data_IF_999704949864
#
_entry.id   IF_999704949864
#
_cell.length_a   1.000
_cell.length_b   1.000
_cell.length_c   1.000
_cell.angle_alpha   90.00
_cell.angle_beta   90.00
_cell.angle_gamma   90.00
#
_symmetry.space_group_name_H-M   'P 1'
#
loop_
_entity.id
_entity.type
_entity.pdbx_description
1 polymer ?
#
# COMPACT_ATOMS: atom_id res chain seq x y z
N UNK A 1 -11.78 27.01 2.62
CA UNK A 1 -11.97 27.75 3.48
C UNK A 1 -11.97 27.63 5.09
N UNK A 2 -12.66 26.48 5.31
CA UNK A 2 -11.90 26.39 7.25
C UNK A 2 -10.95 26.44 7.53
N UNK A 3 -9.67 25.71 7.03
CA UNK A 3 -8.73 25.92 7.11
C UNK A 3 -8.07 27.64 7.47
N UNK A 4 -8.08 28.53 6.61
CA UNK A 4 -7.83 29.61 6.42
C UNK A 4 -8.54 30.50 7.40
N UNK A 5 -9.77 30.18 8.01
CA UNK A 5 -11.06 30.32 9.47
C UNK A 5 -10.17 30.06 10.22
N UNK A 6 -9.98 28.90 10.66
CA UNK A 6 -9.08 28.55 11.90
C UNK A 6 -8.03 28.95 12.28
N UNK A 7 -6.79 29.09 10.63
CA UNK A 7 -5.56 29.91 11.15
C UNK A 7 -5.50 30.70 9.82
N UNK A 8 -5.73 31.99 10.02
CA UNK A 8 -5.09 33.17 9.34
C UNK A 8 -3.98 33.05 8.85
N UNK A 9 -3.10 32.72 9.13
CA UNK A 9 -1.58 32.57 8.44
C UNK A 9 -1.37 31.64 7.60
N UNK A 10 -1.98 30.51 7.33
CA UNK A 10 -2.24 29.39 6.55
C UNK A 10 -1.56 30.28 5.11
N UNK A 11 -0.25 30.20 4.89
CA UNK A 11 0.38 30.25 3.48
C UNK A 11 0.73 29.04 2.35
N UNK A 12 -0.04 29.60 1.52
CA UNK A 12 -0.11 27.79 0.07
C UNK A 12 0.86 28.65 -0.99
N UNK A 13 1.99 27.45 -1.10
CA UNK A 13 2.80 27.56 -2.26
C UNK A 13 2.63 26.61 -3.13
N UNK A 14 2.36 26.79 -4.87
CA UNK A 14 2.49 25.40 -5.74
C UNK A 14 3.94 25.38 -5.94
N UNK A 15 4.34 24.10 -5.35
CA UNK A 15 6.50 23.49 -5.51
C UNK A 15 6.28 22.78 -6.50
N UNK A 16 5.43 22.24 -7.04
CA UNK A 16 5.58 21.57 -8.69
C UNK A 16 4.03 21.77 -9.77
N UNK A 17 4.50 21.31 -10.86
CA UNK A 17 3.87 21.26 -11.98
C UNK A 17 4.53 20.33 -12.96
N UNK A 18 4.18 19.13 -12.62
CA UNK A 18 5.03 18.32 -14.10
C UNK A 18 4.08 18.47 -15.29
N UNK A 19 5.16 19.18 -16.46
CA UNK A 19 4.33 19.61 -17.46
C UNK A 19 4.20 18.34 -18.65
N UNK A 20 3.76 17.10 -18.26
CA UNK A 20 3.76 16.31 -19.66
C UNK A 20 1.97 15.48 -18.97
N UNK A 21 1.13 16.15 -20.00
CA UNK A 21 -0.11 15.39 -20.19
C UNK A 21 -0.65 14.89 -18.75
N UNK A 22 0.15 14.71 -18.00
CA UNK A 22 -1.17 14.03 -16.34
C UNK A 22 -0.42 15.19 -15.42
N UNK A 23 -0.57 16.70 -15.73
CA UNK A 23 -0.46 17.53 -15.01
C UNK A 23 -0.97 17.56 -13.48
N UNK A 24 -0.44 16.52 -12.84
CA UNK A 24 0.21 16.87 -11.03
C UNK A 24 0.57 18.05 -10.16
N UNK A 25 -0.28 18.93 -9.90
CA UNK A 25 0.16 20.07 -8.92
C UNK A 25 0.88 19.57 -7.69
N UNK A 26 1.55 20.03 -7.19
CA UNK A 26 1.86 19.62 -5.59
C UNK A 26 1.65 21.34 -4.76
N UNK A 27 1.07 21.59 -3.87
CA UNK A 27 0.98 22.80 -3.23
C UNK A 27 1.40 22.31 -1.85
N UNK A 28 2.16 23.26 -1.06
CA UNK A 28 2.49 22.90 0.21
C UNK A 28 1.74 24.18 1.06
N UNK A 29 0.70 23.75 2.09
CA UNK A 29 0.64 24.76 2.88
C UNK A 29 1.16 24.70 3.95
N UNK A 30 1.83 25.93 4.35
CA UNK A 30 2.57 25.90 5.63
C UNK A 30 1.44 27.12 7.06
N UNK A 31 1.57 26.17 8.07
CA UNK A 31 0.59 26.77 9.56
C UNK A 31 1.20 26.88 9.91
N UNK A 32 1.00 27.57 11.75
CA UNK A 32 1.85 27.64 13.12
C UNK A 32 2.88 27.33 12.86
N UNK A 33 4.17 28.19 13.11
CA UNK A 33 5.05 28.34 13.94
C UNK A 33 6.16 27.12 12.35
N UNK A 34 6.13 27.27 10.90
CA UNK A 34 6.32 26.55 9.95
C UNK A 34 6.04 25.44 9.69
N UNK A 35 4.92 24.95 10.49
CA UNK A 35 4.52 23.40 10.01
C UNK A 35 4.05 23.08 8.31
N UNK A 36 4.43 22.50 7.94
CA UNK A 36 4.43 22.08 6.51
C UNK A 36 3.31 20.84 5.77
N UNK A 37 2.33 21.19 5.31
CA UNK A 37 1.48 19.97 4.88
C UNK A 37 1.73 20.07 3.06
N UNK A 38 2.15 19.04 2.46
CA UNK A 38 2.00 18.77 0.98
C UNK A 38 0.74 18.03 0.85
N UNK A 39 0.27 18.83 -0.43
CA UNK A 39 -1.05 17.88 -0.75
C UNK A 39 -0.86 18.32 -2.76
N UNK A 40 -1.34 17.06 -3.14
CA UNK A 40 -1.33 16.94 -4.28
C UNK A 40 -2.53 16.60 -5.49
N UNK A 41 -2.75 16.91 -6.49
CA UNK A 41 -4.09 16.57 -7.64
C UNK A 41 -3.79 17.43 -8.86
N UNK A 42 -4.75 16.62 -9.83
CA UNK A 42 -5.27 17.44 -11.20
C UNK A 42 -5.54 18.58 -11.28
N UNK A 43 -5.55 19.96 -10.35
CA UNK A 43 -5.44 20.85 -10.70
C UNK A 43 -5.04 21.43 -9.38
N UNK A 44 -4.09 22.91 -9.30
CA UNK A 44 -3.92 23.80 -8.43
C UNK A 44 -4.97 23.80 -7.51
N UNK A 45 -6.45 23.93 -7.73
CA UNK A 45 -7.13 24.21 -6.49
C UNK A 45 -7.55 22.87 -5.89
N UNK A 46 -7.83 21.54 -6.37
CA UNK A 46 -7.56 20.05 -5.71
C UNK A 46 -6.30 19.86 -5.23
N UNK A 47 -5.30 20.32 -5.15
CA UNK A 47 -4.13 20.11 -4.70
C UNK A 47 -3.93 21.40 -3.54
N UNK A 48 -4.28 22.12 -3.71
CA UNK A 48 -4.71 22.90 -2.58
C UNK A 48 -5.52 22.88 -1.32
N UNK A 49 -6.76 21.94 -1.85
CA UNK A 49 -7.34 21.43 -0.89
C UNK A 49 -7.21 20.18 -0.12
N UNK A 50 -6.40 19.35 -0.79
CA UNK A 50 -5.63 18.36 -0.27
C UNK A 50 -5.10 18.86 0.59
N UNK A 51 -3.80 19.67 0.71
CA UNK A 51 -3.24 20.20 1.36
C UNK A 51 -3.71 20.56 2.65
N UNK A 52 -4.68 21.67 2.42
CA UNK A 52 -5.27 22.14 3.61
C UNK A 52 -6.03 20.91 4.13
N UNK A 53 -6.65 19.42 3.71
CA UNK A 53 -7.02 18.65 4.76
C UNK A 53 -6.08 17.84 5.47
N UNK A 54 -5.00 17.90 4.85
CA UNK A 54 -3.82 17.35 6.03
C UNK A 54 -3.35 18.09 6.91
N UNK A 55 -3.35 19.49 6.80
CA UNK A 55 -3.19 20.61 7.73
C UNK A 55 -4.08 20.16 8.84
N UNK A 56 -5.25 20.42 8.60
CA UNK A 56 -6.86 20.16 9.33
C UNK A 56 -6.71 19.03 9.85
N UNK A 57 -6.51 17.84 8.92
CA UNK A 57 -6.34 16.29 10.05
C UNK A 57 -5.44 16.44 11.10
N UNK A 58 -4.23 16.70 11.16
CA UNK A 58 -2.97 17.14 11.35
C UNK A 58 -3.22 17.63 13.06
N UNK A 59 -3.34 18.78 12.35
CA UNK A 59 -3.71 19.75 13.43
C UNK A 59 -5.24 20.01 14.24
N UNK A 60 -5.87 19.85 14.00
CA UNK A 60 -7.33 20.05 14.50
C UNK A 60 -7.91 18.43 14.94
N UNK A 61 -7.49 17.01 14.12
CA UNK A 61 -7.79 16.42 13.98
C UNK A 61 -9.29 16.12 13.41
N UNK A 62 -9.12 16.35 12.53
CA UNK A 62 -10.42 16.67 11.16
C UNK A 62 -10.23 16.23 10.19
N UNK A 63 -10.49 14.69 9.91
CA UNK A 63 -10.57 14.09 8.60
C UNK A 63 -11.61 14.12 8.26
N UNK A 64 -11.61 14.10 7.27
CA UNK A 64 -12.64 14.39 5.79
C UNK A 64 -12.58 13.11 4.90
N UNK A 65 -12.99 11.98 5.34
CA UNK A 65 -12.91 10.57 4.70
C UNK A 65 -14.33 10.67 3.69
N UNK A 66 -14.64 11.04 2.25
CA UNK A 66 -15.97 11.05 1.72
C UNK A 66 -17.01 9.60 1.47
N UNK A 67 -16.29 8.46 2.66
CA UNK A 67 -16.96 7.74 2.91
C UNK A 67 -17.53 8.38 4.68
N UNK A 68 -17.29 8.94 5.22
CA UNK A 68 -17.96 9.37 6.55
C UNK A 68 -18.86 10.85 6.31
N UNK A 69 -19.50 11.01 4.78
CA UNK A 69 -20.25 11.84 5.09
C UNK A 69 -21.68 11.73 5.02
N UNK A 70 -21.92 10.13 5.01
CA UNK A 70 -23.40 9.62 5.21
C UNK A 70 -23.77 9.49 6.94
N UNK A 71 -22.96 9.65 7.76
CA UNK A 71 -23.15 9.61 9.07
C UNK A 71 -23.34 10.90 9.74
N UNK A 72 -22.83 11.70 9.27
CA UNK A 72 -23.11 13.38 10.01
C UNK A 72 -24.46 13.80 9.81
N UNK A 73 -25.56 12.94 9.06
CA UNK A 73 -27.06 13.39 8.72
C UNK A 73 -27.70 12.71 9.51
N UNK A 74 -27.69 11.79 10.64
CA UNK A 74 -28.55 10.95 10.87
C UNK A 74 -28.57 11.33 12.76
N UNK A 75 -27.39 12.32 13.36
CA UNK A 75 -27.54 12.37 14.48
C UNK A 75 -28.72 13.39 15.38
N UNK A 76 -30.02 13.67 14.60
CA UNK A 76 -31.53 14.15 15.29
C UNK A 76 -32.65 13.37 14.53
N UNK A 77 -32.71 12.41 15.47
CA UNK A 77 -33.90 11.81 15.95
C UNK A 77 -34.00 10.51 16.92
N UNK A 78 -35.02 10.64 17.85
CA UNK A 78 -35.42 9.56 18.49
C UNK A 78 -34.31 8.82 19.49
N UNK A 79 -34.24 8.99 21.27
CA UNK A 79 -34.58 7.77 21.65
C UNK A 79 -34.82 6.60 21.75
N UNK A 80 -34.31 5.42 22.70
CA UNK A 80 -34.99 4.37 23.32
C UNK A 80 -34.70 2.97 22.77
N UNK A 81 -34.03 2.74 23.97
CA UNK A 81 -34.41 0.76 24.11
C UNK A 81 -34.64 -0.21 23.12
N UNK A 82 -34.10 -1.36 22.79
CA UNK A 82 -35.34 -2.85 22.44
C UNK A 82 -34.50 -3.68 21.90
N UNK A 83 -34.18 -4.53 22.27
CA UNK A 83 -33.55 -5.53 22.29
C UNK A 83 -35.03 -6.76 21.45
N UNK A 84 -34.72 -7.71 20.73
CA UNK A 84 -35.47 -8.75 20.32
C UNK A 84 -34.46 -9.56 19.23
N UNK A 85 -34.31 -10.52 19.55
CA UNK A 85 -33.64 -11.58 18.22
C UNK A 85 -34.38 -13.28 17.69
N UNK A 86 -33.41 -14.05 17.55
CA UNK A 86 -34.16 -14.96 16.68
C UNK A 86 -33.93 -15.42 15.48
N UNK A 87 -34.11 -16.28 14.88
CA UNK A 87 -32.92 -17.73 15.39
C UNK A 87 -32.36 -18.43 14.39
N UNK A 88 -31.44 -19.31 14.64
CA UNK A 88 -30.02 -19.88 14.23
C UNK A 88 -29.86 -21.32 12.74
N UNK A 89 -29.04 -21.54 12.35
CA UNK A 89 -28.64 -22.18 11.24
C UNK A 89 -27.63 -22.86 11.25
N UNK A 90 -27.18 -23.82 11.72
CA UNK A 90 -26.46 -24.93 11.56
C UNK A 90 -24.81 -24.44 11.18
N UNK A 91 -23.96 -24.83 12.26
CA UNK A 91 -22.73 -25.13 12.43
C UNK A 91 -22.09 -25.90 11.18
N UNK A 92 -21.47 -25.56 10.06
CA UNK A 92 -20.00 -26.74 9.61
C UNK A 92 -18.40 -25.91 9.77
N UNK A 93 -18.15 -27.42 10.39
CA UNK A 93 -16.38 -26.85 10.93
C UNK A 93 -15.37 -26.19 9.86
N UNK A 94 -14.72 -24.56 10.27
CA UNK A 94 -13.71 -24.06 9.72
C UNK A 94 -13.14 -23.19 10.66
N UNK A 95 -12.32 -23.62 10.93
CA UNK A 95 -11.55 -22.59 12.25
C UNK A 95 -11.45 -20.98 11.68
N UNK A 96 -12.81 -20.40 12.65
CA UNK A 96 -13.03 -19.55 12.32
C UNK A 96 -12.48 -17.88 13.21
N UNK A 97 -11.34 -18.15 13.09
CA UNK A 97 -10.81 -16.78 14.31
C UNK A 97 -10.16 -16.05 13.47
N UNK A 98 -11.35 -15.66 12.33
CA UNK A 98 -11.36 -14.02 11.86
C UNK A 98 -12.60 -13.10 12.91
N UNK A 99 -12.16 -12.80 14.25
CA UNK A 99 -13.71 -11.69 14.46
C UNK A 99 -13.54 -10.94 14.02
N UNK A 100 -14.80 -10.96 13.51
CA UNK A 100 -16.11 -10.25 12.25
C UNK A 100 -16.20 -8.80 12.98
N UNK A 101 -15.63 -8.15 14.40
CA UNK A 101 -16.30 -7.12 14.59
C UNK A 101 -14.80 -5.80 15.55
N UNK A 102 -13.78 -5.84 14.36
CA UNK A 102 -13.22 -4.48 13.88
C UNK A 102 -13.10 -4.21 12.73
N UNK A 103 -13.93 -2.82 11.93
CA UNK A 103 -13.81 -2.74 11.14
C UNK A 103 -12.15 -1.91 10.60
N UNK A 104 -11.20 -3.08 10.77
CA UNK A 104 -9.56 -2.00 11.03
C UNK A 104 -9.35 -1.57 9.87
N UNK A 105 -9.83 -0.16 10.24
CA UNK A 105 -9.48 1.37 8.96
C UNK A 105 -7.90 1.67 9.14
N UNK A 106 -6.89 1.44 7.99
CA UNK A 106 -5.44 2.33 8.04
C UNK A 106 -6.09 3.86 8.12
N UNK A 107 -6.00 4.48 8.87
CA UNK A 107 -5.22 5.77 9.24
C UNK A 107 -4.70 6.41 8.29
N UNK A 108 -6.05 7.31 6.90
CA UNK A 108 -5.54 7.74 5.84
C UNK A 108 -4.39 8.20 5.36
N UNK A 109 -3.51 8.97 6.49
CA UNK A 109 -2.49 9.64 6.85
C UNK A 109 -0.92 7.97 6.31
N UNK A 110 -1.27 6.96 6.58
CA UNK A 110 -0.72 5.76 6.82
C UNK A 110 -0.84 5.31 5.04
N UNK A 111 -2.32 4.88 5.17
CA UNK A 111 -2.51 4.90 3.23
C UNK A 111 -2.22 5.99 2.15
N UNK A 112 -1.53 6.88 2.82
CA UNK A 112 -1.29 7.87 1.39
C UNK A 112 0.31 7.80 1.83
N UNK A 113 1.08 7.25 2.94
CA UNK A 113 2.63 7.36 2.60
C UNK A 113 2.68 5.97 1.71
N UNK A 114 2.08 5.38 2.07
CA UNK A 114 2.01 3.76 0.94
C UNK A 114 2.06 4.09 -0.09
N UNK A 115 1.13 4.59 -0.52
CA UNK A 115 0.53 5.38 -1.70
C UNK A 115 2.15 6.21 -2.68
N UNK A 116 2.49 7.44 -1.98
CA UNK A 116 3.63 7.60 -1.80
C UNK A 116 4.68 7.06 -1.70
N UNK A 117 5.30 6.33 -1.38
CA UNK A 117 6.54 5.32 -1.50
C UNK A 117 6.29 4.55 -3.14
N UNK A 118 5.00 3.87 -3.48
CA UNK A 118 4.46 2.89 -4.74
C UNK A 118 5.10 3.96 -5.30
N UNK A 119 4.41 4.79 -5.65
CA UNK A 119 4.69 5.99 -7.06
C UNK A 119 6.17 6.38 -7.09
N UNK A 120 6.89 6.93 -5.66
CA UNK A 120 8.03 7.37 -5.69
C UNK A 120 9.21 6.17 -6.30
N UNK A 121 9.02 4.87 -6.09
CA UNK A 121 9.71 3.62 -6.21
C UNK A 121 9.34 3.25 -7.83
N UNK A 122 8.72 3.67 -8.37
CA UNK A 122 7.80 3.29 -9.56
C UNK A 122 8.64 4.90 -10.53
N UNK A 123 8.75 5.80 -10.21
CA UNK A 123 9.23 7.19 -10.80
C UNK A 123 10.84 6.80 -10.52
N UNK A 124 11.45 6.12 -9.67
CA UNK A 124 12.93 5.84 -9.96
C UNK A 124 13.02 4.68 -10.41
N UNK A 125 12.56 3.87 -10.23
CA UNK A 125 12.88 3.04 -11.60
C UNK A 125 12.59 2.91 -13.24
N UNK A 126 11.45 3.84 -13.26
CA UNK A 126 11.20 4.32 -14.84
C UNK A 126 12.03 5.11 -14.72
N UNK A 127 12.74 6.08 -14.45
CA UNK A 127 14.05 7.08 -14.49
C UNK A 127 14.53 7.04 -15.70
N UNK A 128 14.43 7.83 -16.59
CA UNK A 128 15.40 7.88 -18.11
C UNK A 128 14.52 6.37 -19.26
N UNK A 129 13.62 6.34 -18.55
CA UNK A 129 12.83 5.33 -19.46
C UNK A 129 11.23 5.66 -20.22
N UNK A 130 10.85 6.69 -20.66
CA UNK A 130 9.80 7.16 -21.46
C UNK A 130 8.68 6.22 -21.93
N UNK A 131 9.35 5.04 -22.19
CA UNK A 131 8.44 4.21 -22.76
C UNK A 131 7.77 3.50 -22.03
N UNK A 132 8.71 2.99 -20.62
CA UNK A 132 7.99 1.90 -19.79
C UNK A 132 6.96 3.11 -18.65
N UNK A 133 7.14 4.30 -18.79
CA UNK A 133 6.88 5.44 -17.51
C UNK A 133 5.46 5.44 -18.00
N UNK A 134 4.91 5.27 -19.03
CA UNK A 134 3.43 5.03 -19.26
C UNK A 134 2.64 4.16 -19.46
N UNK A 135 1.55 4.70 -18.04
CA UNK A 135 0.78 3.94 -17.44
C UNK A 135 -0.59 4.38 -17.33
N UNK A 136 -1.48 2.92 -17.16
CA UNK A 136 -2.78 3.26 -16.80
C UNK A 136 -3.04 3.23 -15.49
N UNK A 137 -2.83 1.48 -14.78
CA UNK A 137 -3.10 1.26 -13.42
C UNK A 137 -1.47 1.05 -13.54
N UNK A 138 -1.28 1.10 -11.92
CA UNK A 138 0.23 0.83 -11.02
C UNK A 138 -0.46 0.11 -9.53
N UNK A 139 0.38 -0.55 -9.60
CA UNK A 139 0.18 -1.39 -7.87
C UNK A 139 1.71 -1.91 -7.21
N UNK A 140 1.38 -2.10 -6.28
CA UNK A 140 2.74 -2.66 -5.60
C UNK A 140 2.43 -2.63 -4.33
N UNK A 141 2.87 -3.82 -3.69
CA UNK A 141 3.21 -4.04 -2.27
C UNK A 141 4.12 -3.44 -1.20
N UNK A 142 3.87 -3.00 -0.57
CA UNK A 142 4.77 -2.57 0.84
C UNK A 142 4.57 -3.36 1.79
N UNK A 143 5.96 -3.51 2.53
CA UNK A 143 6.22 -4.06 3.79
C UNK A 143 6.57 -3.42 4.65
N UNK A 144 5.89 -3.60 6.33
CA UNK A 144 5.69 -2.51 7.33
C UNK A 144 6.57 -3.57 8.46
N UNK A 145 7.33 -3.27 8.97
CA UNK A 145 7.16 -3.91 10.81
C UNK A 145 6.40 -2.60 11.86
N UNK A 146 5.44 -3.60 12.07
CA UNK A 146 4.10 -3.18 12.61
C UNK A 146 3.33 -1.40 11.51
N UNK A 147 2.55 -0.76 11.92
CA UNK A 147 1.90 -0.34 11.10
C UNK A 147 2.80 1.40 11.01
N UNK A 148 4.17 0.96 10.75
CA UNK A 148 5.36 2.25 10.87
C UNK A 148 5.85 2.22 9.49
N UNK A 149 5.47 3.97 9.22
CA UNK A 149 5.83 3.60 7.72
C UNK A 149 7.54 4.19 7.62
N UNK A 150 8.37 4.14 9.01
CA UNK A 150 9.95 4.37 8.80
C UNK A 150 10.40 3.19 8.47
N UNK A 151 9.37 1.80 9.05
CA UNK A 151 9.73 0.46 8.27
C UNK A 151 9.73 0.06 6.81
N UNK A 152 8.89 1.13 6.21
CA UNK A 152 8.42 0.82 5.00
C UNK A 152 9.61 0.25 3.95
N UNK A 153 9.17 -0.46 3.17
CA UNK A 153 9.75 -1.61 2.16
C UNK A 153 8.77 -1.69 1.05
N UNK A 154 9.50 -1.08 0.02
CA UNK A 154 8.15 -1.27 -1.24
C UNK A 154 9.19 -2.73 -2.00
N UNK A 155 8.07 -3.68 -1.35
CA UNK A 155 8.66 -5.60 -2.16
C UNK A 155 8.56 -6.02 -3.58
N UNK A 156 7.47 -4.98 -4.18
CA UNK A 156 7.21 -5.38 -5.65
C UNK A 156 5.64 -4.17 -6.38
N UNK A 157 6.52 -4.23 -7.16
CA UNK A 157 5.93 -3.00 -8.55
C UNK A 157 5.54 -3.90 -9.75
N UNK A 158 4.14 -3.02 -10.24
CA UNK A 158 4.05 -3.62 -11.51
C UNK A 158 2.84 -2.60 -12.01
N UNK A 159 2.68 -2.65 -13.23
CA UNK A 159 1.76 -2.12 -14.02
C UNK A 159 1.22 -3.07 -14.68
N UNK A 160 -0.12 -2.47 -16.02
CA UNK A 160 -1.09 -3.26 -16.59
C UNK A 160 -2.30 -3.21 -16.46
N UNK A 161 -3.09 -3.48 -17.73
CA UNK A 161 -4.72 -3.58 -17.68
C UNK A 161 -5.00 -5.02 -18.65
N UNK A 162 -4.17 -5.63 -18.92
CA UNK A 162 -4.43 -6.08 -20.07
C UNK A 162 -4.06 -7.89 -19.40
N UNK A 163 -4.90 -8.74 -20.11
CA UNK A 163 -4.91 -10.29 -19.81
C UNK A 163 -4.35 -10.88 -21.20
N UNK A 164 -3.39 -12.04 -21.35
CA UNK A 164 -3.40 -13.21 -22.62
C UNK A 164 -4.77 -13.18 -23.62
N UNK A 165 -4.64 -13.55 -24.40
CA UNK A 165 -5.79 -13.86 -25.42
C UNK A 165 -5.34 -15.65 -25.51
N UNK A 166 -6.89 -16.39 -25.91
CA UNK A 166 -6.77 -17.48 -25.75
C UNK A 166 -5.87 -18.42 -26.52
N UNK A 167 -5.29 -17.88 -28.01
CA UNK A 167 -4.70 -18.12 -28.77
C UNK A 167 -3.01 -18.24 -28.05
N UNK A 168 -2.53 -17.36 -27.43
CA UNK A 168 -1.93 -17.08 -26.24
C UNK A 168 -1.55 -18.13 -25.19
N UNK A 169 -2.29 -18.74 -24.76
CA UNK A 169 -2.25 -19.38 -23.60
C UNK A 169 -1.58 -20.84 -23.38
N UNK A 170 -0.92 -20.95 -22.31
CA UNK A 170 0.76 -21.73 -22.37
C UNK A 170 -0.06 -22.86 -21.68
N UNK A 171 0.39 -24.09 -22.20
CA UNK A 171 -0.27 -26.06 -21.68
C UNK A 171 1.37 -25.87 -20.43
N UNK A 172 2.55 -25.48 -20.45
CA UNK A 172 3.43 -25.63 -20.06
C UNK A 172 3.45 -24.35 -18.95
N UNK A 173 2.71 -23.66 -18.76
CA UNK A 173 2.83 -22.63 -17.82
C UNK A 173 3.74 -21.24 -17.43
N UNK A 174 4.12 -21.67 -18.86
CA UNK A 174 5.31 -20.29 -19.53
C UNK A 174 4.90 -19.48 -20.24
N UNK A 175 3.39 -18.68 -20.15
CA UNK A 175 3.00 -17.45 -20.59
C UNK A 175 2.06 -16.95 -19.28
N UNK A 176 2.17 -15.66 -18.70
CA UNK A 176 0.98 -14.90 -18.14
C UNK A 176 -0.29 -14.19 -18.29
N UNK A 177 -1.14 -15.20 -17.80
CA UNK A 177 -2.41 -15.60 -18.23
C UNK A 177 -3.37 -14.12 -17.90
N UNK A 178 -2.83 -12.99 -16.71
CA UNK A 178 -3.34 -12.27 -16.31
C UNK A 178 -2.11 -11.28 -15.93
N UNK A 179 -2.16 -10.22 -16.68
CA UNK A 179 -1.37 -8.78 -16.26
C UNK A 179 -1.93 -7.50 -15.84
N UNK A 180 -2.41 -7.85 -15.21
CA UNK A 180 -3.43 -6.66 -14.49
C UNK A 180 -2.16 -6.29 -13.35
N UNK A 181 -1.98 -4.79 -13.00
CA UNK A 181 -1.03 -4.55 -12.22
C UNK A 181 -1.21 -5.07 -10.74
N UNK A 182 -2.41 -5.40 -10.18
CA UNK A 182 -3.02 -5.91 -8.70
C UNK A 182 -2.17 -7.47 -8.67
N UNK A 183 -2.67 -8.34 -9.80
CA UNK A 183 -2.37 -9.59 -9.88
C UNK A 183 -0.43 -9.37 -10.37
N UNK A 184 -0.07 -9.13 -11.07
CA UNK A 184 1.32 -9.28 -11.39
C UNK A 184 2.50 -8.85 -9.95
N UNK A 185 1.77 -7.17 -9.66
CA UNK A 185 2.29 -7.43 -8.10
C UNK A 185 2.39 -8.74 -7.09
N UNK A 186 1.41 -9.30 -7.05
CA UNK A 186 0.98 -10.15 -6.08
C UNK A 186 2.33 -11.43 -6.46
N UNK A 187 2.09 -11.09 -7.90
CA UNK A 187 3.36 -12.74 -8.42
C UNK A 187 4.90 -12.28 -8.12
N UNK A 188 5.11 -10.90 -7.78
CA UNK A 188 6.42 -10.43 -7.75
C UNK A 188 6.47 -10.29 -5.92
N UNK A 189 5.21 -10.69 -4.83
CA UNK A 189 5.32 -10.34 -3.70
C UNK A 189 5.42 -12.65 -3.30
N UNK A 190 5.33 -13.01 -4.44
CA UNK A 190 5.33 -14.54 -4.52
C UNK A 190 7.00 -15.09 -4.16
N UNK A 191 7.89 -14.37 -5.31
CA UNK A 191 9.06 -14.27 -5.54
C UNK A 191 9.57 -14.08 -4.56
N UNK A 192 9.41 -12.58 -4.07
CA UNK A 192 9.97 -12.24 -2.44
C UNK A 192 9.68 -13.36 -1.26
N UNK A 193 8.86 -14.13 -1.30
CA UNK A 193 8.69 -15.02 -0.26
C UNK A 193 9.56 -16.06 -0.80
N UNK A 194 9.43 -16.89 -1.92
CA UNK A 194 10.77 -17.82 -1.71
C UNK A 194 12.07 -17.26 -1.71
N UNK A 195 12.45 -16.33 -2.00
CA UNK A 195 13.83 -16.28 -2.07
C UNK A 195 14.00 -15.45 -0.34
N UNK A 196 13.05 -15.14 0.22
CA UNK A 196 12.87 -15.07 2.05
C UNK A 196 13.35 -16.64 2.52
N UNK A 197 12.57 -17.60 2.28
CA UNK A 197 12.84 -19.30 2.31
C UNK A 197 14.09 -19.72 1.82
N UNK A 198 14.28 -19.27 0.77
CA UNK A 198 15.50 -19.52 0.14
C UNK A 198 16.55 -18.91 1.79
N UNK A 199 16.41 -18.03 1.86
CA UNK A 199 17.75 -17.22 2.75
C UNK A 199 17.71 -18.14 3.92
N UNK A 200 16.42 -18.03 3.92
CA UNK A 200 16.23 -18.87 5.61
C UNK A 200 16.70 -20.07 5.82
N UNK A 201 16.82 -20.82 4.48
CA UNK A 201 17.39 -21.86 4.57
C UNK A 201 19.19 -22.61 4.72
N UNK A 202 19.15 -21.37 3.48
CA UNK A 202 20.85 -20.47 3.62
C UNK A 202 21.94 -21.23 4.68
N UNK A 203 20.98 -19.71 5.71
CA UNK A 203 21.47 -19.51 6.69
C UNK A 203 20.98 -20.52 8.11
N UNK A 204 20.16 -21.58 7.57
CA UNK A 204 20.82 -22.92 8.69
C UNK A 204 21.33 -23.90 8.24
N UNK A 205 21.81 -24.19 7.06
CA UNK A 205 23.16 -24.87 6.70
C UNK A 205 24.17 -24.62 7.23
N UNK A 206 24.25 -23.37 6.99
CA UNK A 206 25.25 -21.98 7.57
C UNK A 206 25.63 -22.55 8.77
N UNK A 207 24.40 -22.53 9.61
CA UNK A 207 24.63 -22.71 10.77
C UNK A 207 25.27 -23.87 11.80
N UNK A 208 24.54 -24.69 10.98
CA UNK A 208 24.40 -26.34 11.39
C UNK A 208 26.42 -27.16 10.59
N UNK A 209 26.63 -26.35 9.93
CA UNK A 209 28.21 -26.57 9.40
C UNK A 209 28.91 -26.00 10.05
N UNK A 210 28.91 -24.77 10.68
CA UNK A 210 29.87 -24.09 11.47
C UNK A 210 29.42 -24.96 13.08
N UNK A 211 28.59 -25.30 13.67
CA UNK A 211 28.77 -26.88 14.77
C UNK A 211 29.88 -27.58 14.56
N UNK A 212 29.91 -27.78 13.40
CA UNK A 212 30.72 -29.23 13.15
C UNK A 212 32.61 -29.11 12.92
N UNK A 213 33.32 -27.90 12.69
CA UNK A 213 34.21 -27.10 12.10
C UNK A 213 34.95 -26.39 13.34
N UNK A 214 35.26 -27.20 14.55
CA UNK A 214 36.53 -26.12 15.02
C UNK A 214 37.77 -26.27 14.20
N UNK A 215 38.14 -24.72 13.63
CA UNK A 215 39.17 -24.51 12.89
C UNK A 215 39.43 -25.25 11.17
N UNK A 216 39.40 -23.98 10.72
CA UNK A 216 40.76 -23.61 10.14
C UNK A 216 40.17 -22.39 9.00
N UNK A 217 41.08 -20.81 9.56
CA UNK A 217 40.31 -19.73 8.96
C UNK A 217 41.17 -19.62 7.69
N UNK A 218 40.69 -19.63 6.57
CA UNK A 218 41.17 -18.92 5.06
C UNK A 218 40.55 -17.66 4.88
N UNK A 219 41.21 -16.34 5.18
CA UNK A 219 40.88 -15.16 4.97
C UNK A 219 40.68 -15.07 2.89
N UNK A 220 39.70 -14.93 2.70
CA UNK A 220 39.66 -14.42 1.35
C UNK A 220 39.61 -12.96 0.96
N UNK A 221 40.58 -12.66 -0.39
CA UNK A 221 40.25 -11.25 -0.02
C UNK A 221 39.68 -10.18 -0.27
N UNK A 222 39.63 -9.15 0.37
CA UNK A 222 38.11 -8.03 0.41
C UNK A 222 38.65 -7.56 -0.96
N UNK A 223 37.49 -7.32 -2.22
CA UNK A 223 37.14 -6.11 -3.38
C UNK A 223 37.90 -4.91 -2.81
N UNK A 224 38.32 -4.06 -3.84
CA UNK A 224 38.09 -2.73 -3.42
C UNK A 224 36.92 -1.77 -3.04
N UNK A 225 37.16 -0.74 -2.25
CA UNK A 225 35.96 -0.09 -1.95
C UNK A 225 35.35 0.56 -3.08
N UNK A 226 34.74 0.25 -3.61
CA UNK A 226 33.50 1.60 -4.46
C UNK A 226 32.85 2.24 -3.73
N UNK A 227 32.63 3.46 -3.78
CA UNK A 227 32.29 5.01 -3.16
C UNK A 227 30.66 4.45 -2.61
N UNK A 228 30.33 3.25 -1.88
CA UNK A 228 29.03 2.87 -1.01
C UNK A 228 28.36 4.19 -0.52
N UNK A 229 27.43 4.80 -0.86
CA UNK A 229 26.12 5.92 0.05
C UNK A 229 25.62 4.61 1.47
N UNK A 230 25.97 5.95 2.26
CA UNK A 230 25.29 5.24 3.61
C UNK A 230 24.01 4.71 3.32
N UNK A 231 23.00 4.91 2.67
CA UNK A 231 21.86 4.73 2.38
C UNK A 231 22.03 3.22 1.40
N UNK A 232 23.14 3.30 0.72
CA UNK A 232 22.78 1.77 0.52
C UNK A 232 23.57 0.42 1.00
N UNK A 233 24.11 0.11 2.10
CA UNK A 233 24.46 -0.08 3.10
C UNK A 233 22.88 -0.55 3.54
N UNK A 234 21.59 -0.19 4.31
CA UNK A 234 21.14 0.14 5.07
C UNK A 234 20.10 -0.74 4.00
N UNK A 235 20.09 -0.24 2.64
CA UNK A 235 19.27 -1.23 1.72
C UNK A 235 19.71 -2.71 1.47
N UNK A 236 20.47 -3.40 1.67
CA UNK A 236 21.54 -4.54 1.71
C UNK A 236 21.25 -5.02 2.45
N UNK A 237 21.37 -4.62 3.84
CA UNK A 237 20.97 -5.43 5.62
C UNK A 237 19.29 -5.39 5.48
N UNK A 238 18.33 -4.30 5.03
CA UNK A 238 17.43 -4.42 5.08
C UNK A 238 16.61 -5.72 3.93
N UNK A 239 17.54 -5.89 2.94
CA UNK A 239 17.41 -6.91 1.93
C UNK A 239 17.48 -8.49 2.09
N UNK A 240 18.40 -8.61 3.89
CA UNK A 240 18.84 -9.53 4.47
C UNK A 240 18.34 -10.05 5.58
N UNK A 241 17.23 -9.18 5.81
CA UNK A 241 16.41 -9.31 6.79
C UNK A 241 15.75 -10.93 6.63
N UNK A 242 15.74 -11.69 7.18
CA UNK A 242 14.85 -12.71 7.33
C UNK A 242 13.38 -12.60 7.77
N UNK A 243 12.22 -12.78 7.31
CA UNK A 243 10.73 -12.35 7.69
C UNK A 243 10.08 -13.91 8.26
N UNK A 244 10.58 -14.80 8.07
CA UNK A 244 9.83 -16.26 8.32
C UNK A 244 10.49 -16.69 9.61
N UNK A 245 9.91 -17.48 10.30
CA UNK A 245 9.91 -18.21 11.44
C UNK A 245 10.31 -19.61 11.21
N UNK A 246 11.24 -20.62 11.41
CA UNK A 246 10.86 -22.14 11.04
C UNK A 246 9.64 -22.67 12.01
N UNK A 247 9.46 -23.64 11.25
CA UNK A 247 8.18 -24.59 11.91
C UNK A 247 8.36 -24.99 13.11
N UNK A 248 7.41 -24.63 14.18
CA UNK A 248 7.56 -24.92 15.66
C UNK A 248 7.02 -26.14 16.07
N UNK A 249 7.41 -26.82 17.28
CA UNK A 249 7.11 -28.10 17.46
C UNK A 249 5.53 -28.41 17.46
N UNK A 250 5.28 -29.67 16.54
CA UNK A 250 4.60 -30.15 15.65
C UNK A 250 3.53 -29.52 14.90
N UNK A 251 4.35 -28.47 13.78
CA UNK A 251 4.21 -28.26 12.73
C UNK A 251 5.28 -28.26 11.99
N UNK A 252 4.80 -28.36 10.59
CA UNK A 252 5.78 -28.24 9.26
C UNK A 252 5.95 -27.07 8.58
N UNK A 253 4.98 -25.88 9.10
CA UNK A 253 4.71 -24.99 8.50
C UNK A 253 5.45 -23.65 8.66
N UNK A 254 5.71 -23.39 8.34
CA UNK A 254 6.73 -21.30 8.33
C UNK A 254 5.25 -20.43 8.40
N UNK A 255 5.85 -19.23 9.23
CA UNK A 255 5.21 -18.37 9.51
C UNK A 255 5.83 -17.37 9.23
N UNK A 256 5.04 -15.98 9.41
CA UNK A 256 5.48 -14.88 9.48
C UNK A 256 5.69 -14.74 10.54
N UNK A 257 6.84 -13.65 10.92
CA UNK A 257 7.77 -13.08 11.93
C UNK A 257 6.67 -12.23 12.46
N UNK A 258 5.96 -11.53 13.80
CA UNK A 258 5.05 -11.59 14.34
C UNK A 258 5.55 -9.36 14.17
N UNK A 259 4.44 -8.94 13.96
CA UNK A 259 4.66 -7.62 13.17
C UNK A 259 4.81 -7.28 11.52
N UNK A 260 5.53 -8.21 10.72
CA UNK A 260 5.71 -7.44 9.94
C UNK A 260 4.02 -7.84 9.17
N UNK A 261 3.93 -6.75 8.02
CA UNK A 261 2.30 -6.79 7.34
C UNK A 261 3.04 -6.14 6.14
N UNK A 262 2.05 -6.54 5.07
CA UNK A 262 2.27 -6.26 3.55
C UNK A 262 0.87 -5.03 3.33
N UNK A 263 0.65 -4.39 2.74
CA UNK A 263 -0.26 -3.30 2.01
C UNK A 263 -0.34 -3.79 0.53
N UNK A 264 -1.07 -3.30 0.12
CA UNK A 264 -1.35 -3.65 -1.34
C UNK A 264 -1.39 -2.20 -1.62
N UNK A 265 -1.34 -1.49 -2.78
CA UNK A 265 -1.67 -0.24 -2.95
C UNK A 265 -2.18 -0.83 -4.49
N UNK A 266 -2.92 -0.12 -4.96
CA UNK A 266 -3.63 0.24 -6.28
C UNK A 266 -4.39 1.48 -6.64
N UNK A 267 -3.55 2.48 -7.83
CA UNK A 267 -3.89 3.79 -8.07
C UNK A 267 -5.84 4.15 -8.48
N UNK A 268 -6.28 2.69 -8.59
CA UNK A 268 -7.65 3.01 -9.16
C UNK A 268 -8.38 1.65 -8.05
N UNK A 269 -9.25 1.50 -8.10
CA UNK A 269 -10.10 0.22 -7.52
C UNK A 269 -10.15 -1.10 -8.97
N UNK A 270 -10.11 -1.90 -8.21
CA UNK A 270 -9.78 -3.17 -9.20
C UNK A 270 -10.88 -3.49 -9.91
N UNK A 271 -10.73 -3.97 -11.17
CA UNK A 271 -11.76 -4.29 -12.12
C UNK A 271 -12.30 -5.33 -11.27
N UNK A 272 -14.02 -5.15 -11.67
CA UNK A 272 -15.09 -6.03 -10.99
C UNK A 272 -15.98 -5.22 -10.16
N UNK A 273 -16.46 -6.10 -9.31
CA UNK A 273 -17.08 -5.76 -7.86
C UNK A 273 -16.92 -4.56 -7.46
N UNK A 274 -16.06 -4.22 -7.41
CA UNK A 274 -15.17 -3.17 -6.64
C UNK A 274 -15.50 -1.54 -7.07
N UNK A 275 -15.53 -1.64 -8.46
CA UNK A 275 -15.59 -0.71 -9.75
C UNK A 275 -17.12 0.11 -9.95
N UNK A 276 -17.99 -1.15 -9.99
CA UNK A 276 -19.31 -1.35 -9.98
C UNK A 276 -20.56 -0.36 -8.98
N UNK A 277 -19.94 1.20 -9.40
CA UNK A 277 -20.51 1.99 -8.68
C UNK A 277 -20.38 3.56 -9.66
N UNK A 278 -21.60 4.64 -9.31
CA UNK A 278 -21.35 5.73 -10.02
C UNK A 278 -20.45 6.46 -8.99
N UNK A 279 -19.42 7.51 -9.44
CA UNK A 279 -18.34 7.78 -8.78
C UNK A 279 -19.09 9.28 -8.80
N UNK A 280 -20.59 9.74 -9.29
CA UNK A 280 -20.80 11.08 -9.72
C UNK A 280 -22.79 10.96 -9.47
N UNK A 281 -23.02 10.11 -8.58
CA UNK A 281 -24.40 10.07 -8.11
C UNK A 281 -24.50 11.47 -7.17
N UNK A 282 -25.23 12.32 -7.72
CA UNK A 282 -26.29 12.75 -7.16
C UNK A 282 -26.76 12.57 -6.12
N UNK A 283 -27.09 13.04 -4.69
CA UNK A 283 -28.09 12.09 -3.87
C UNK A 283 -29.29 12.48 -4.51
N UNK A 284 -29.78 13.39 -5.71
CA UNK A 284 -31.25 13.44 -6.15
C UNK A 284 -31.31 11.68 -6.70
N UNK A 285 -32.24 11.02 -5.83
CA UNK A 285 -32.99 10.11 -6.18
C UNK A 285 -33.51 10.25 -7.42
N UNK A 286 -32.70 9.60 -8.39
CA UNK A 286 -32.89 8.48 -9.85
C UNK A 286 -31.92 7.49 -10.06
N UNK A 287 -32.16 6.50 -8.82
CA UNK A 287 -31.71 5.25 -8.95
C UNK A 287 -31.70 4.74 -10.35
N UNK A 288 -30.32 4.31 -11.25
CA UNK A 288 -30.30 4.03 -12.71
C UNK A 288 -31.12 2.88 -12.56
N UNK A 289 -32.12 2.29 -13.15
CA UNK A 289 -33.01 1.41 -13.27
C UNK A 289 -31.84 0.33 -14.31
N UNK A 290 -30.83 0.49 -14.84
CA UNK A 290 -30.52 -0.52 -15.37
C UNK A 290 -28.49 -0.58 -15.66
N UNK A 291 -28.19 -1.05 -14.35
CA UNK A 291 -26.79 -0.75 -14.12
C UNK A 291 -25.79 -1.65 -15.55
N UNK A 292 -26.70 -2.03 -16.53
CA UNK A 292 -25.71 -3.25 -17.05
C UNK A 292 -25.60 -3.23 -18.39
N UNK A 293 -26.11 -1.63 -19.01
CA UNK A 293 -26.07 -1.02 -20.46
C UNK A 293 -25.66 -0.21 -21.10
#
# INVERSE_FOLDING_TARGET
>A
MLLHELFTDAHFECVSSDGLQHSKFTVVVTVNDNQRFEGTGPSKKMAKNAAAKAALASICNISFSPLQQSKFGLISASTSNGSIGGPSGVTLNGDNSFTQNKNFELPQTFADAVGKLVIEKFNEVMKGSDVYSRRKVLAGFVMTHGYDVKTARVISLATGTKCVSGEHMSVTGSVINDSHAEIIARRGLMDFFYSQLDLLCQQTVAAASSESTSAVAVNEPIPPPGQETESGAADRQARQEIIFNKPGEGSNLYTLKDGIYFHLYINTAPCGDARVFSPHENDSMDVDKHPNR
#
